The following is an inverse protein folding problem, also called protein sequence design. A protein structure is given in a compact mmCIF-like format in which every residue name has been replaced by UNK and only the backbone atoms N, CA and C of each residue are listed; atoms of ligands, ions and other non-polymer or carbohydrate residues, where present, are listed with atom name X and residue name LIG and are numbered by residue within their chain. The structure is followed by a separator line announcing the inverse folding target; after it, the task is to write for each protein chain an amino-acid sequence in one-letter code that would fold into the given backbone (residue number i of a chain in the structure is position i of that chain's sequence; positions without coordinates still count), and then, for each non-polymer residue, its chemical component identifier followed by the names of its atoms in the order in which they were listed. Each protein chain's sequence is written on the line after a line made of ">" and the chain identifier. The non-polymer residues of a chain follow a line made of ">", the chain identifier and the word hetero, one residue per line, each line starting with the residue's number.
data_IF_792994301199
#
_entry.id   IF_792994301199
#
_cell.length_a   1.000
_cell.length_b   1.000
_cell.length_c   1.000
_cell.angle_alpha   90.00
_cell.angle_beta   90.00
_cell.angle_gamma   90.00
#
_symmetry.space_group_name_H-M   'P 1'
#
loop_
_entity.id
_entity.type
_entity.pdbx_description
1 polymer ?
#
# COMPACT_ATOMS: atom_id res chain seq x y z
N UNK A 1 -4.12 -1.90 24.18
CA UNK A 1 -3.69 -1.89 23.15
C UNK A 1 -4.59 -2.94 22.42
N UNK A 2 -5.17 -2.38 21.90
CA UNK A 2 -6.34 -3.81 20.60
C UNK A 2 -6.16 -4.01 20.16
N UNK A 3 -6.23 -4.91 19.45
CA UNK A 3 -5.53 -5.88 18.24
C UNK A 3 -5.92 -5.20 16.65
N UNK A 4 -7.01 -4.28 16.92
CA UNK A 4 -7.02 -3.15 15.69
C UNK A 4 -5.98 -2.46 15.20
N UNK A 5 -5.42 -1.71 17.40
CA UNK A 5 -4.34 -1.17 17.18
C UNK A 5 -3.12 -1.39 16.97
N UNK A 6 -3.11 -2.75 17.33
CA UNK A 6 -1.70 -3.65 17.13
C UNK A 6 -1.29 -3.78 15.93
N UNK A 7 -2.57 -3.86 14.95
CA UNK A 7 -2.32 -4.76 13.03
C UNK A 7 -1.79 -3.27 12.83
N UNK A 8 -2.46 -1.81 12.88
CA UNK A 8 -2.38 -0.59 12.46
C UNK A 8 -1.11 0.17 13.12
N UNK A 9 0.12 -0.54 13.98
CA UNK A 9 1.05 -0.29 14.49
C UNK A 9 2.16 -1.25 13.53
N UNK A 10 1.76 -2.65 13.21
CA UNK A 10 2.51 -3.63 11.88
C UNK A 10 2.23 -2.44 10.93
N UNK A 11 1.15 -2.56 10.44
CA UNK A 11 1.22 -2.03 9.27
C UNK A 11 1.54 -0.73 8.64
N UNK A 12 1.94 0.26 9.83
CA UNK A 12 2.84 1.78 9.91
C UNK A 12 4.29 1.24 9.80
N UNK A 13 5.06 0.23 10.36
CA UNK A 13 5.95 -0.55 10.60
C UNK A 13 6.35 -1.11 9.26
N UNK A 14 5.47 -1.79 8.46
CA UNK A 14 5.70 -1.91 6.92
C UNK A 14 5.52 -1.21 6.28
N UNK A 15 5.04 -0.26 6.39
CA UNK A 15 4.50 0.34 5.05
C UNK A 15 4.40 2.24 5.30
N UNK A 16 4.51 2.34 6.93
CA UNK A 16 4.79 4.12 7.31
C UNK A 16 6.03 4.80 6.52
N UNK A 17 6.61 4.07 5.89
CA UNK A 17 7.91 4.76 4.86
C UNK A 17 7.10 4.57 3.09
N UNK A 18 8.30 5.20 2.34
CA UNK A 18 8.13 5.26 0.79
C UNK A 18 8.29 3.78 0.71
N UNK A 19 7.23 2.79 0.00
CA UNK A 19 7.55 1.15 -0.26
C UNK A 19 6.75 0.76 -1.34
N UNK A 20 7.45 0.00 -2.03
CA UNK A 20 6.33 -0.27 -3.39
C UNK A 20 5.48 -1.40 -2.81
N UNK A 21 4.74 -1.56 -3.32
CA UNK A 21 3.53 -2.12 -3.24
C UNK A 21 2.65 -2.68 -4.84
N UNK A 22 2.40 -4.12 -5.09
CA UNK A 22 1.30 -4.13 -6.01
C UNK A 22 0.09 -3.62 -5.47
N UNK A 23 -0.76 -3.18 -7.13
CA UNK A 23 -2.01 -2.17 -7.23
C UNK A 23 -2.42 -3.40 -8.24
N UNK A 24 -3.40 -3.66 -7.76
CA UNK A 24 -4.75 -4.34 -8.97
C UNK A 24 -6.45 -3.41 -8.58
N UNK A 25 -6.02 -3.05 -10.27
CA UNK A 25 -7.62 -2.26 -10.84
C UNK A 25 -8.46 -3.36 -11.23
N UNK A 26 -9.77 -3.41 -11.52
CA UNK A 26 -10.41 -4.09 -12.43
C UNK A 26 -11.52 -3.42 -12.69
N UNK A 27 -11.60 -2.36 -14.05
CA UNK A 27 -12.41 -1.92 -15.15
C UNK A 27 -12.98 -2.84 -16.18
N UNK A 28 -14.47 -2.55 -16.74
CA UNK A 28 -14.90 -3.66 -17.47
C UNK A 28 -14.54 -5.23 -17.72
N UNK A 29 -14.59 -5.62 -16.53
CA UNK A 29 -14.45 -6.84 -16.27
C UNK A 29 -12.98 -7.46 -16.30
N UNK A 30 -11.90 -6.82 -16.81
CA UNK A 30 -10.55 -6.28 -17.11
C UNK A 30 -10.15 -6.32 -15.87
N UNK A 31 -9.05 -7.12 -15.14
CA UNK A 31 -7.79 -6.96 -14.37
C UNK A 31 -6.95 -6.40 -14.80
N UNK A 32 -6.20 -5.57 -13.71
CA UNK A 32 -4.74 -5.16 -14.13
C UNK A 32 -4.04 -4.70 -12.91
N UNK A 33 -2.86 -5.39 -12.84
CA UNK A 33 -1.43 -5.11 -11.72
C UNK A 33 -0.63 -4.38 -12.03
N UNK A 34 -0.36 -3.62 -11.27
CA UNK A 34 1.14 -2.76 -11.45
C UNK A 34 2.02 -2.79 -10.32
N UNK A 35 3.30 -2.42 -10.16
CA UNK A 35 3.70 -1.91 -9.41
C UNK A 35 3.85 -0.18 -9.00
N UNK A 36 3.84 0.23 -7.91
CA UNK A 36 3.61 1.61 -7.66
C UNK A 36 4.10 1.89 -5.95
N UNK A 37 4.77 3.28 -5.76
CA UNK A 37 5.02 3.50 -4.45
C UNK A 37 3.98 4.12 -3.83
N UNK A 38 4.08 3.22 -2.54
CA UNK A 38 2.95 4.00 -1.34
C UNK A 38 3.50 3.89 -0.18
N UNK A 39 2.52 4.69 0.27
CA UNK A 39 2.66 5.59 1.61
C UNK A 39 1.65 4.92 2.66
N UNK A 40 1.52 4.55 3.44
CA UNK A 40 0.31 3.82 4.36
C UNK A 40 0.57 4.95 5.58
N UNK A 41 -0.91 5.43 5.44
CA UNK A 41 -0.78 6.73 7.13
C UNK A 41 -2.36 6.60 7.35
N UNK A 42 -2.98 6.73 8.72
CA UNK A 42 -4.36 6.56 9.30
C UNK A 42 -5.17 5.88 8.56
N UNK A 43 -4.69 4.48 8.19
CA UNK A 43 -6.24 3.51 7.47
C UNK A 43 -6.22 3.50 6.15
N UNK A 44 -5.17 4.89 5.51
CA UNK A 44 -4.81 5.06 4.13
C UNK A 44 -3.74 4.71 3.11
N UNK A 45 -3.21 4.42 2.12
CA UNK A 45 -2.56 4.55 1.52
C UNK A 45 -2.17 4.95 0.29
N UNK A 46 -1.24 6.45 0.06
CA UNK A 46 -0.94 7.34 -0.62
C UNK A 46 0.07 6.66 -1.41
N UNK A 47 -0.42 6.96 -3.18
CA UNK A 47 0.00 7.03 -4.17
C UNK A 47 0.46 8.47 -4.89
N UNK A 48 1.51 8.89 -5.45
CA UNK A 48 1.88 9.86 -6.38
C UNK A 48 1.65 9.00 -7.72
N UNK A 49 0.94 10.20 -8.61
CA UNK A 49 0.79 9.41 -10.14
C UNK A 49 0.14 10.70 -10.90
N UNK A 50 -0.06 10.07 -12.41
CA UNK A 50 -0.80 10.81 -12.98
C UNK A 50 -2.36 10.32 -13.55
N UNK A 51 -3.56 11.30 -13.74
CA UNK A 51 -4.84 11.20 -13.85
C UNK A 51 -4.92 10.34 -15.21
N UNK A 52 -3.75 10.55 -16.65
CA UNK A 52 -4.09 9.87 -17.58
C UNK A 52 -4.00 8.45 -17.68
N UNK A 53 -2.90 7.93 -16.77
CA UNK A 53 -2.50 6.25 -16.28
C UNK A 53 -4.17 5.58 -16.24
N UNK A 54 -3.93 3.89 -16.93
CA UNK A 54 -4.60 3.36 -17.04
C UNK A 54 -5.08 2.96 -15.64
N UNK A 55 -4.84 2.92 -14.19
CA UNK A 55 -4.95 2.64 -13.09
C UNK A 55 -6.28 3.90 -12.72
N UNK A 56 -6.11 4.71 -12.53
CA UNK A 56 -6.62 6.09 -12.40
C UNK A 56 -7.86 6.28 -13.21
N UNK A 57 -8.11 5.69 -14.70
CA UNK A 57 -9.18 5.09 -15.10
C UNK A 57 -10.09 4.22 -15.42
N UNK A 58 -9.05 2.84 -14.54
CA UNK A 58 -9.98 2.04 -14.17
C UNK A 58 -10.63 2.41 -12.74
N UNK A 59 -9.99 3.57 -11.99
CA UNK A 59 -10.18 3.28 -10.40
C UNK A 59 -11.68 4.33 -10.90
N UNK A 60 -11.73 5.36 -11.53
CA UNK A 60 -12.55 6.20 -11.99
C UNK A 60 -13.89 5.36 -12.17
N UNK A 61 -14.37 4.38 -13.17
CA UNK A 61 -14.97 3.20 -13.66
C UNK A 61 -15.28 3.05 -12.35
N UNK A 62 -14.52 1.91 -11.10
CA UNK A 62 -14.56 1.10 -10.65
C UNK A 62 -13.65 1.25 -9.49
N UNK A 63 -13.85 1.94 -8.65
CA UNK A 63 -13.17 2.32 -7.45
C UNK A 63 -12.53 1.63 -6.31
N UNK A 64 -13.13 -0.16 -6.37
CA UNK A 64 -12.49 -1.14 -5.57
C UNK A 64 -10.94 -1.28 -6.03
N UNK A 65 -10.28 -1.55 -5.24
CA UNK A 65 -8.73 -1.62 -5.41
C UNK A 65 -8.26 -2.90 -4.41
N UNK A 66 -7.25 -3.81 -5.28
CA UNK A 66 -6.62 -4.58 -3.73
C UNK A 66 -5.24 -4.37 -3.83
N UNK A 67 -4.37 -4.03 -2.94
CA UNK A 67 -3.10 -3.78 -2.77
C UNK A 67 -1.92 -5.37 -2.06
N UNK A 68 -1.00 -5.64 -2.58
CA UNK A 68 -0.24 -6.69 -1.95
C UNK A 68 1.01 -5.97 -1.73
N UNK A 69 2.16 -6.37 -0.62
CA UNK A 69 3.55 -6.31 -0.61
C UNK A 69 3.58 -7.66 0.33
N UNK A 70 4.60 -8.27 -0.09
CA UNK A 70 4.86 -9.31 0.35
C UNK A 70 3.95 -10.16 0.81
N UNK A 71 3.76 -10.32 2.30
CA UNK A 71 2.46 -11.60 2.89
C UNK A 71 1.13 -10.58 2.84
N UNK A 72 1.23 -9.25 3.36
CA UNK A 72 0.52 -8.36 3.63
C UNK A 72 -0.70 -7.95 1.89
N UNK A 73 -1.34 -7.88 2.49
CA UNK A 73 -2.84 -8.04 1.73
C UNK A 73 -4.08 -7.53 1.87
N UNK A 74 -4.64 -6.08 1.14
CA UNK A 74 -5.48 -5.13 1.32
C UNK A 74 -6.44 -5.08 0.35
N UNK A 75 -8.01 -5.30 1.03
CA UNK A 75 -8.51 -3.83 -0.12
C UNK A 75 -9.17 -2.70 0.13
N UNK A 76 -9.17 -1.78 -0.88
CA UNK A 76 -9.76 -0.70 0.02
C UNK A 76 -10.49 0.13 -1.40
N UNK A 77 -10.65 1.26 -1.30
CA UNK A 77 -11.76 2.44 -2.31
C UNK A 77 -10.70 2.94 -2.72
N UNK A 78 -10.35 3.64 -3.80
CA UNK A 78 -9.38 4.47 -4.74
C UNK A 78 -10.46 5.36 -5.12
N UNK A 79 -9.53 7.08 -4.54
CA UNK A 79 -9.94 7.99 -4.51
C UNK A 79 -8.90 9.00 -5.16
N UNK A 80 -9.28 9.86 -6.63
CA UNK A 80 -8.72 10.98 -7.03
C UNK A 80 -8.61 11.89 -5.60
N UNK A 81 -7.62 12.50 -5.21
CA UNK A 81 -7.25 13.66 -4.36
C UNK A 81 -7.11 14.87 -5.37
N UNK A 82 -7.31 14.88 -6.53
CA UNK A 82 -6.59 16.11 -7.66
C UNK A 82 -5.18 16.41 -7.33
N UNK A 83 -4.44 17.22 -7.90
CA UNK A 83 -3.36 17.85 -7.91
C UNK A 83 -2.90 18.23 -6.59
N UNK A 84 -1.36 18.00 -6.45
CA UNK A 84 -0.86 18.79 -5.15
C UNK A 84 -0.77 20.18 -4.67
N UNK A 85 -1.47 21.08 -5.85
CA UNK A 85 -1.31 22.26 -5.39
C UNK A 85 -2.28 22.77 -4.89
N UNK A 86 -3.76 21.63 -4.72
CA UNK A 86 -5.29 21.95 -4.25
C UNK A 86 -4.79 22.09 -2.86
N UNK A 87 -6.37 23.26 -2.90
CA UNK A 87 -5.88 23.50 -1.24
C UNK A 87 -5.96 22.79 -0.25
N UNK A 88 -7.03 21.66 -0.49
CA UNK A 88 -7.38 20.45 0.66
C UNK A 88 -6.14 20.20 0.39
N UNK A 89 -5.34 19.86 -0.29
CA UNK A 89 -3.97 19.08 -0.17
C UNK A 89 -2.75 19.64 0.77
N UNK A 90 -2.94 20.74 1.21
CA UNK A 90 -1.87 21.28 1.04
C UNK A 90 -1.40 21.02 2.64
N UNK A 91 -1.88 20.65 3.49
CA UNK A 91 -1.36 19.23 4.75
C UNK A 91 -0.97 18.27 4.47
N UNK A 92 -1.09 17.63 3.15
CA UNK A 92 -0.90 16.31 3.01
C UNK A 92 0.55 16.28 2.43
N UNK A 93 0.60 17.10 1.59
CA UNK A 93 1.85 17.32 0.51
C UNK A 93 3.30 17.60 1.07
N UNK A 94 3.81 18.44 2.24
CA UNK A 94 4.73 18.51 2.42
C UNK A 94 5.23 16.79 3.26
N UNK A 95 4.62 16.22 4.08
CA UNK A 95 4.77 14.82 4.35
C UNK A 95 4.82 13.83 3.27
N UNK A 96 3.98 13.98 2.22
CA UNK A 96 4.44 13.48 0.68
C UNK A 96 5.84 13.69 0.34
N UNK A 97 6.31 14.44 0.08
CA UNK A 97 7.46 15.79 -0.09
C UNK A 97 8.20 14.72 0.40
N UNK A 98 8.37 14.75 1.89
CA UNK A 98 9.55 13.93 2.79
C UNK A 98 9.64 12.62 2.51
N UNK A 99 8.42 11.68 2.60
CA UNK A 99 8.71 10.49 2.27
C UNK A 99 9.25 9.92 1.21
N UNK A 100 8.82 10.56 0.15
CA UNK A 100 9.20 10.41 -1.46
C UNK A 100 9.83 11.03 -1.55
N UNK A 101 11.09 11.36 -0.83
CA UNK A 101 12.28 12.45 -1.51
C UNK A 101 12.78 12.36 -2.05
N UNK A 102 13.06 10.77 -2.02
CA UNK A 102 14.13 10.37 -3.48
C UNK A 102 13.59 10.34 -4.46
N UNK A 103 12.42 10.88 -4.56
CA UNK A 103 12.31 10.68 -6.46
C UNK A 103 11.27 11.74 -6.66
N UNK A 104 10.25 12.51 -5.71
CA UNK A 104 9.28 13.53 -5.81
C UNK A 104 9.74 14.54 -6.49
N UNK A 105 11.25 15.42 -6.82
CA UNK A 105 11.61 15.96 -7.52
C UNK A 105 12.12 15.63 -8.97
N UNK A 106 12.39 14.40 -8.97
CA UNK A 106 12.45 13.64 -9.90
C UNK A 106 11.41 13.32 -11.36
N UNK A 107 10.66 12.77 -10.50
CA UNK A 107 9.32 12.03 -11.36
C UNK A 107 7.90 12.80 -11.26
N UNK A 108 8.12 13.23 -9.72
CA UNK A 108 6.40 14.47 -10.25
C UNK A 108 6.78 15.40 -10.25
N UNK A 109 6.03 15.67 -11.61
CA UNK A 109 5.94 17.28 -11.87
C UNK A 109 4.85 18.04 -12.00
N UNK A 110 5.12 18.82 -10.77
CA UNK A 110 3.94 19.73 -10.22
C UNK A 110 3.46 20.69 -11.22
N UNK A 111 4.00 21.05 -12.43
CA UNK A 111 3.80 21.79 -13.64
C UNK A 111 2.48 21.28 -14.54
N UNK A 112 3.18 20.01 -14.62
CA UNK A 112 1.60 18.92 -15.12
C UNK A 112 0.79 18.77 -14.52
N UNK A 113 -0.87 19.67 -14.88
CA UNK A 113 -1.95 19.23 -14.71
C UNK A 113 -2.97 17.99 -14.48
N UNK A 114 -1.98 17.12 -15.09
CA UNK A 114 -2.74 15.51 -14.92
C UNK A 114 -2.01 15.24 -13.62
N UNK A 115 -1.04 15.31 -12.98
CA UNK A 115 -0.11 15.04 -11.63
C UNK A 115 -1.68 15.13 -10.79
N UNK A 116 -1.46 14.32 -10.09
CA UNK A 116 -2.50 13.62 -9.21
C UNK A 116 -2.16 12.89 -8.03
N UNK A 117 -2.85 13.12 -6.17
CA UNK A 117 -2.50 12.12 -5.36
C UNK A 117 -3.81 10.82 -5.48
N UNK A 118 -3.77 9.90 -5.28
CA UNK A 118 -4.28 8.28 -5.06
C UNK A 118 -4.30 8.41 -3.84
N UNK A 119 -5.52 8.39 -3.28
CA UNK A 119 -5.75 8.04 -1.74
C UNK A 119 -6.35 6.60 -1.82
N UNK A 120 -6.35 5.38 -1.44
CA UNK A 120 -6.51 4.73 -0.99
C UNK A 120 -7.11 4.75 0.28
N UNK A 121 -8.23 4.47 0.24
CA UNK A 121 -8.85 4.32 2.10
C UNK A 121 -9.26 2.65 2.23
N UNK A 122 -8.34 1.88 2.75
CA UNK A 122 -8.64 0.65 3.31
C UNK A 122 -9.70 0.28 3.97
N UNK A 123 -10.35 -0.90 3.24
CA UNK A 123 -11.19 -2.01 4.08
C UNK A 123 -11.20 -2.94 5.04
N UNK A 124 -10.30 -3.21 4.32
CA UNK A 124 -9.69 -5.01 4.72
C UNK A 124 -8.36 -5.10 4.36
N UNK A 125 -7.75 -5.61 6.02
CA UNK A 125 -6.75 -6.44 5.55
C UNK A 125 -6.17 -7.32 6.07
N UNK A 126 -4.79 -8.46 5.57
CA UNK A 126 -4.38 -9.40 6.41
C UNK A 126 -3.11 -9.01 6.62
N UNK A 127 -2.43 -8.97 7.52
CA UNK A 127 -1.29 -7.98 8.17
C UNK A 127 -0.74 -8.92 8.81
N UNK A 128 0.72 -9.53 8.85
CA UNK A 128 1.73 -10.44 9.13
C UNK A 128 2.64 -10.40 9.78
N UNK A 129 3.19 -10.31 10.89
CA UNK A 129 4.08 -10.04 11.98
C UNK A 129 5.08 -11.50 12.14
N UNK A 130 6.22 -11.26 12.98
CA UNK A 130 6.97 -12.78 12.99
C UNK A 130 6.48 -13.69 13.60
N UNK A 131 5.44 -13.64 14.51
CA UNK A 131 4.50 -14.99 14.99
C UNK A 131 2.89 -14.68 14.97
N UNK A 132 2.71 -13.64 13.97
CA UNK A 132 1.10 -13.34 14.72
C UNK A 132 0.49 -12.82 13.12
N UNK A 133 -0.86 -13.14 13.13
CA UNK A 133 -1.56 -12.93 11.40
C UNK A 133 -2.60 -11.86 12.40
N UNK A 134 -2.96 -10.93 11.28
CA UNK A 134 -4.27 -10.15 11.85
C UNK A 134 -5.19 -9.96 10.74
N UNK A 135 -6.38 -10.47 10.92
CA UNK A 135 -7.25 -10.50 9.78
C UNK A 135 -8.06 -8.71 10.54
N UNK A 136 -7.55 -7.87 9.70
CA UNK A 136 -8.50 -6.47 10.18
C UNK A 136 -9.48 -6.04 9.00
N UNK A 137 -10.52 -5.54 9.96
CA UNK A 137 -11.59 -4.89 9.32
C UNK A 137 -11.70 -3.66 10.06
N UNK A 138 -11.48 -2.16 8.53
CA UNK A 138 -11.24 -0.93 9.12
C UNK A 138 -12.33 -0.07 9.29
N UNK A 139 -13.58 -0.93 8.79
CA UNK A 139 -15.03 0.07 8.40
C UNK A 139 -15.61 -0.18 10.14
N UNK A 140 -15.31 -1.33 10.54
CA UNK A 140 -15.62 -1.33 11.77
C UNK A 140 -14.32 -1.26 13.31
N UNK A 141 -13.45 -0.74 12.66
CA UNK A 141 -12.07 -0.61 13.63
C UNK A 141 -11.75 -1.95 14.75
N UNK A 142 -11.91 -3.00 13.56
CA UNK A 142 -12.13 -4.10 14.99
C UNK A 142 -11.05 -5.07 13.93
N UNK A 143 -10.12 -6.00 14.85
CA UNK A 143 -9.01 -6.80 14.14
C UNK A 143 -9.19 -8.08 14.75
N UNK A 144 -8.75 -9.33 14.61
CA UNK A 144 -8.73 -10.91 15.01
C UNK A 144 -7.53 -10.91 14.84
N UNK A 145 -6.91 -11.32 15.87
CA UNK A 145 -5.19 -12.03 16.11
C UNK A 145 -5.31 -13.59 16.18
N UNK A 146 -4.07 -13.96 14.80
CA UNK A 146 -4.20 -15.27 15.10
C UNK A 146 -2.93 -15.73 15.29
N UNK A 147 -2.53 -16.78 15.77
CA UNK A 147 -0.68 -17.60 16.11
C UNK A 147 -0.85 -17.41 14.15
N UNK A 148 0.51 -17.21 13.88
CA UNK A 148 1.19 -17.37 12.68
C UNK A 148 2.63 -18.01 12.15
N UNK A 149 3.14 -18.97 11.83
CA UNK A 149 4.11 -19.31 11.82
C UNK A 149 4.96 -19.21 10.38
N UNK A 150 5.75 -18.86 10.33
CA UNK A 150 6.23 -18.82 8.60
C UNK A 150 7.02 -20.00 7.97
N UNK A 151 6.22 -20.89 7.51
CA UNK A 151 6.81 -22.15 7.31
C UNK A 151 7.43 -21.93 6.15
N UNK A 152 7.28 -20.44 5.42
CA UNK A 152 8.17 -21.09 3.57
C UNK A 152 9.36 -20.61 3.57
N UNK A 153 10.06 -21.59 3.63
CA UNK A 153 11.41 -21.82 4.06
C UNK A 153 12.29 -20.88 2.49
N UNK A 154 12.89 -20.24 3.05
CA UNK A 154 13.81 -19.60 1.87
C UNK A 154 13.86 -20.64 0.61
N UNK A 155 14.00 -20.20 -0.42
CA UNK A 155 14.54 -20.78 -1.39
C UNK A 155 16.00 -21.01 -1.49
N UNK A 156 16.61 -20.12 -0.88
CA UNK A 156 18.17 -19.97 -0.98
C UNK A 156 18.66 -20.35 -0.39
N UNK A 157 18.19 -20.64 1.03
CA UNK A 157 18.28 -21.49 2.03
C UNK A 157 18.28 -22.85 1.84
N UNK A 158 17.34 -23.76 1.20
CA UNK A 158 17.28 -24.78 0.50
C UNK A 158 17.91 -25.52 -0.44
N UNK A 159 18.40 -24.44 -1.10
CA UNK A 159 20.17 -24.38 -2.41
C UNK A 159 21.46 -24.36 -1.84
N UNK A 160 21.64 -24.10 -0.49
CA UNK A 160 22.79 -24.26 -0.17
C UNK A 160 23.25 -26.15 0.44
N UNK A 161 23.76 -26.42 -0.17
CA UNK A 161 24.61 -27.63 -0.13
C UNK A 161 25.00 -28.14 1.45
N UNK A 162 24.26 -28.78 2.00
CA UNK A 162 24.73 -29.27 3.61
C UNK A 162 26.44 -29.39 3.52
N UNK A 163 27.17 -27.96 4.10
CA UNK A 163 28.10 -27.96 3.93
C UNK A 163 29.02 -29.57 5.08
N UNK A 164 30.05 -29.73 4.14
CA UNK A 164 30.74 -31.14 4.37
C UNK A 164 31.57 -30.54 5.63
N UNK A 165 31.13 -30.71 6.99
CA UNK A 165 32.12 -30.16 7.57
C UNK A 165 32.93 -31.15 7.75
N UNK A 166 34.33 -31.40 7.28
CA UNK A 166 35.43 -32.17 7.61
C UNK A 166 36.36 -31.63 8.57
#
# INVERSE_FOLDING_TARGET
>A
MTDFEAACQLLNAQMGRDVTISLATCADDELSVRTVDGYYRDCAVYVLTHASSRKMRDIMKNPKVAICRNLLQATGIGKNLGHPKEDWNKRLIPELKQVFSLFYDSHVNEADPGTCILKIVLIQATVFGSNVKYVVNFSTHSATKYPFHNDIVDPDEVRRPAGKDG
#
